data_IF_768331190887
#
_entry.id   IF_768331190887
#
_cell.length_a   1.000
_cell.length_b   1.000
_cell.length_c   1.000
_cell.angle_alpha   90.00
_cell.angle_beta   90.00
_cell.angle_gamma   90.00
#
_symmetry.space_group_name_H-M   'P 1'
#
loop_
_entity.id
_entity.type
_entity.pdbx_description
1 polymer ?
#
# COMPACT_ATOMS: atom_id res chain seq x y z
N UNK A 1 -44.66 26.51 15.52
CA UNK A 1 -43.38 26.66 15.53
C UNK A 1 -42.22 25.57 15.88
N UNK A 2 -41.98 24.41 15.07
CA UNK A 2 -41.26 23.39 15.13
C UNK A 2 -39.94 23.92 15.58
N UNK A 3 -39.97 23.44 17.05
CA UNK A 3 -38.45 23.99 17.38
C UNK A 3 -37.86 23.16 17.16
N UNK A 4 -36.86 23.20 15.73
CA UNK A 4 -36.23 22.32 15.59
C UNK A 4 -34.56 22.54 16.43
N UNK A 5 -34.64 21.43 17.83
CA UNK A 5 -33.56 20.81 18.40
C UNK A 5 -32.23 20.63 17.28
N UNK A 6 -31.48 21.71 17.48
CA UNK A 6 -30.34 21.62 16.39
C UNK A 6 -30.05 20.55 17.62
N UNK A 7 -29.67 19.22 17.35
CA UNK A 7 -28.83 18.39 18.66
C UNK A 7 -27.71 19.23 18.78
N UNK A 8 -26.94 18.72 19.86
CA UNK A 8 -26.10 20.04 20.87
C UNK A 8 -24.84 19.73 20.21
N UNK A 9 -24.28 18.95 19.31
CA UNK A 9 -23.41 18.04 19.08
C UNK A 9 -23.11 17.75 17.88
N UNK A 10 -23.85 18.28 16.49
CA UNK A 10 -24.34 18.39 15.77
C UNK A 10 -24.39 19.14 14.30
N UNK A 11 -23.29 19.07 13.69
CA UNK A 11 -22.78 19.74 12.41
C UNK A 11 -24.50 19.92 11.08
N UNK A 12 -24.62 18.70 10.93
CA UNK A 12 -25.85 19.01 9.53
C UNK A 12 -27.26 18.89 10.34
N UNK A 13 -27.53 19.95 9.50
CA UNK A 13 -29.05 20.42 9.95
C UNK A 13 -30.06 19.52 9.95
N UNK A 14 -30.18 18.35 10.20
CA UNK A 14 -30.63 16.54 9.96
C UNK A 14 -30.09 15.54 10.39
N UNK A 15 -28.88 15.93 11.06
CA UNK A 15 -28.24 14.43 11.74
C UNK A 15 -29.08 14.20 13.33
N UNK A 16 -28.73 13.11 13.04
CA UNK A 16 -29.54 12.52 14.97
C UNK A 16 -28.29 12.58 15.87
N UNK A 17 -26.95 12.61 15.76
CA UNK A 17 -25.85 11.80 17.13
C UNK A 17 -25.17 12.73 16.13
N UNK A 18 -23.74 13.00 17.25
CA UNK A 18 -22.44 13.81 16.96
C UNK A 18 -22.14 13.07 18.30
N UNK A 19 -20.34 12.76 17.93
CA UNK A 19 -19.41 12.81 19.09
C UNK A 19 -19.21 13.55 19.80
N UNK A 20 -19.59 13.67 21.60
CA UNK A 20 -19.02 14.87 22.52
C UNK A 20 -18.06 14.60 22.84
N UNK A 21 -16.92 15.13 23.43
CA UNK A 21 -15.74 14.93 24.20
C UNK A 21 -15.81 16.15 25.10
N UNK A 22 -15.06 15.94 26.08
CA UNK A 22 -15.04 16.21 27.65
C UNK A 22 -14.05 15.70 28.97
N UNK A 23 -13.06 16.73 29.11
CA UNK A 23 -12.37 16.27 30.07
C UNK A 23 -12.79 16.41 31.47
N UNK A 24 -13.30 15.84 32.91
CA UNK A 24 -14.11 16.37 33.93
C UNK A 24 -13.03 16.59 35.05
N UNK A 25 -11.53 15.79 34.93
CA UNK A 25 -10.85 16.20 35.07
C UNK A 25 -9.16 16.32 34.35
N UNK A 26 -9.28 15.12 34.53
CA UNK A 26 -8.00 14.97 33.15
C UNK A 26 -7.67 13.81 32.62
N UNK A 27 -7.60 13.50 31.67
CA UNK A 27 -7.20 12.10 31.04
C UNK A 27 -7.63 12.33 29.50
N UNK A 28 -7.37 10.93 28.96
CA UNK A 28 -7.23 10.66 27.37
C UNK A 28 -9.25 10.16 27.25
N UNK A 29 -9.51 10.66 25.95
CA UNK A 29 -10.80 10.06 24.82
C UNK A 29 -10.86 10.00 23.85
N UNK A 30 -10.93 8.70 22.96
CA UNK A 30 -11.09 8.54 21.32
C UNK A 30 -11.86 7.29 21.34
N UNK A 31 -12.57 7.70 20.27
CA UNK A 31 -13.06 6.55 19.08
C UNK A 31 -12.47 6.23 17.87
N UNK A 32 -12.96 4.81 17.71
CA UNK A 32 -11.76 4.58 16.80
C UNK A 32 -12.94 2.89 15.75
N UNK A 33 -12.94 3.31 14.51
CA UNK A 33 -13.83 2.53 14.15
C UNK A 33 -12.68 1.72 13.10
N UNK A 34 -12.58 0.50 13.17
CA UNK A 34 -11.50 -0.40 12.19
C UNK A 34 -12.18 -1.16 11.13
N UNK A 35 -12.03 -1.29 9.56
CA UNK A 35 -12.92 -1.57 8.61
C UNK A 35 -11.88 -2.18 7.48
N UNK A 36 -12.22 -3.12 6.92
CA UNK A 36 -11.39 -3.83 5.92
C UNK A 36 -10.80 -2.93 4.85
N UNK A 37 -9.81 -3.15 4.18
CA UNK A 37 -9.11 -2.14 3.57
C UNK A 37 -8.08 -2.93 2.16
N UNK A 38 -7.71 -2.57 1.47
CA UNK A 38 -6.95 -3.11 0.48
C UNK A 38 -5.67 -2.41 0.35
N UNK A 39 -4.39 -3.53 0.34
CA UNK A 39 -3.27 -2.98 -0.27
C UNK A 39 -3.14 -1.86 -1.39
N UNK A 40 -2.44 -1.10 -1.12
CA UNK A 40 -2.29 0.24 -2.43
C UNK A 40 -3.47 1.11 -2.38
N UNK A 41 -4.61 1.11 -1.87
CA UNK A 41 -5.56 1.65 -2.01
C UNK A 41 -5.39 3.04 -1.50
N UNK A 42 -6.07 4.24 -2.05
CA UNK A 42 -5.98 4.96 -1.58
C UNK A 42 -7.21 5.70 -0.33
N UNK A 43 -7.16 6.22 0.95
CA UNK A 43 -8.09 6.33 1.73
C UNK A 43 -8.06 7.54 2.32
N UNK A 44 -9.30 8.81 2.09
CA UNK A 44 -9.56 9.50 2.45
C UNK A 44 -10.66 9.91 3.86
N UNK A 45 -9.93 10.15 4.80
CA UNK A 45 -10.70 10.40 6.20
C UNK A 45 -10.91 11.78 6.68
N UNK A 46 -12.65 11.86 6.73
CA UNK A 46 -12.43 13.26 7.24
C UNK A 46 -13.38 13.33 8.08
N UNK A 47 -13.37 14.59 9.13
CA UNK A 47 -14.78 15.01 10.05
C UNK A 47 -14.73 16.46 9.87
N UNK A 48 -16.23 16.43 10.78
CA UNK A 48 -16.21 18.04 11.42
C UNK A 48 -15.71 18.01 13.01
N UNK A 49 -15.15 19.64 13.15
CA UNK A 49 -14.49 19.25 14.53
C UNK A 49 -15.29 21.15 15.06
N UNK A 50 -15.55 21.35 15.94
CA UNK A 50 -16.15 22.35 16.70
C UNK A 50 -15.46 22.46 18.50
N UNK A 51 -14.55 23.45 18.75
CA UNK A 51 -14.65 23.36 20.11
C UNK A 51 -15.32 24.35 21.07
N UNK A 52 -15.53 24.22 21.97
CA UNK A 52 -16.06 25.38 23.19
C UNK A 52 -14.88 26.01 23.54
N UNK A 53 -14.47 27.68 23.94
CA UNK A 53 -14.08 28.58 24.81
C UNK A 53 -13.33 27.95 25.49
N UNK A 54 -13.79 26.89 26.66
CA UNK A 54 -12.63 26.50 27.66
C UNK A 54 -12.24 25.11 27.54
N UNK A 55 -11.93 24.54 26.06
CA UNK A 55 -11.96 22.77 25.00
C UNK A 55 -10.41 23.46 25.65
N UNK A 56 -9.74 21.88 26.50
CA UNK A 56 -8.40 22.47 26.77
C UNK A 56 -7.20 22.32 25.33
N UNK A 57 -7.64 21.51 24.62
CA UNK A 57 -7.28 21.30 23.58
C UNK A 57 -6.82 22.53 22.06
N UNK A 58 -7.47 23.56 22.47
CA UNK A 58 -7.57 25.13 22.03
C UNK A 58 -7.11 25.91 22.60
N UNK A 59 -6.49 25.25 24.22
CA UNK A 59 -5.43 26.51 25.01
C UNK A 59 -4.01 26.12 24.60
N UNK A 60 -3.02 27.04 24.72
CA UNK A 60 -1.85 27.46 24.79
C UNK A 60 -1.19 26.00 25.64
N UNK A 61 -1.78 25.19 25.59
CA UNK A 61 -0.88 23.74 26.31
C UNK A 61 -0.36 23.03 25.47
N UNK A 62 0.87 22.70 25.31
CA UNK A 62 1.11 21.40 24.25
C UNK A 62 1.17 19.95 24.68
N UNK A 63 1.35 20.00 26.36
CA UNK A 63 0.52 18.60 26.29
C UNK A 63 -0.93 17.98 26.10
N UNK A 64 -1.58 18.99 25.10
CA UNK A 64 -2.97 18.19 25.02
C UNK A 64 -2.89 18.43 23.12
N UNK A 65 -3.17 17.08 23.20
CA UNK A 65 -3.54 16.82 21.61
C UNK A 65 -4.75 16.66 21.29
N UNK A 66 -5.57 17.53 20.34
CA UNK A 66 -6.79 16.64 20.14
C UNK A 66 -6.41 16.49 18.42
N UNK A 67 -6.44 15.19 17.91
CA UNK A 67 -6.52 14.65 16.42
C UNK A 67 -7.72 13.80 16.26
N UNK A 68 -7.01 13.78 14.33
CA UNK A 68 -7.51 12.60 13.83
C UNK A 68 -6.74 11.45 13.12
N UNK A 69 -7.28 10.19 12.72
CA UNK A 69 -5.97 9.69 12.37
C UNK A 69 -6.36 8.20 11.73
N UNK A 70 -5.45 7.58 10.95
CA UNK A 70 -5.93 6.14 10.23
C UNK A 70 -4.46 5.35 10.76
N UNK A 71 -4.89 4.36 10.88
CA UNK A 71 -3.88 3.34 10.73
C UNK A 71 -4.17 1.89 10.37
N UNK A 72 -2.92 1.60 9.10
CA UNK A 72 -3.06 -0.14 8.43
C UNK A 72 -2.39 -0.46 9.37
N UNK A 73 -3.32 -2.14 8.91
CA UNK A 73 -3.14 -3.37 9.83
C UNK A 73 -2.93 -4.43 9.04
N UNK A 74 -1.93 -5.50 9.12
CA UNK A 74 -2.32 -6.70 8.78
C UNK A 74 -3.29 -7.65 8.85
N UNK A 75 -3.04 -9.02 8.21
CA UNK A 75 -3.81 -10.13 8.39
C UNK A 75 -3.67 -10.34 10.11
N UNK A 76 -2.79 -10.05 10.63
CA UNK A 76 -2.30 -10.41 12.16
C UNK A 76 -2.51 -9.72 13.09
N UNK A 77 -3.25 -8.26 13.02
CA UNK A 77 -3.04 -7.20 13.30
C UNK A 77 -1.85 -6.56 13.99
N UNK A 78 -0.71 -6.18 13.39
CA UNK A 78 0.01 -5.89 13.30
C UNK A 78 0.22 -4.63 12.69
N UNK A 79 0.98 -3.44 13.03
CA UNK A 79 0.60 -1.92 12.46
C UNK A 79 1.74 -2.27 11.72
N UNK A 80 1.33 -1.72 10.32
CA UNK A 80 2.25 -1.52 9.15
C UNK A 80 2.42 0.04 8.76
N UNK A 81 1.45 1.20 9.28
CA UNK A 81 1.66 2.75 8.88
C UNK A 81 0.47 3.43 9.42
N UNK A 82 0.91 4.51 9.60
CA UNK A 82 -0.20 5.56 10.46
C UNK A 82 0.19 6.92 10.31
N UNK A 83 -1.39 7.74 10.14
CA UNK A 83 -0.81 9.18 9.46
C UNK A 83 -2.04 9.63 10.76
N UNK A 84 -1.34 10.54 11.13
CA UNK A 84 -1.70 11.50 12.28
C UNK A 84 -2.20 13.06 11.95
N UNK A 85 -3.57 13.95 12.42
CA UNK A 85 -3.36 15.48 12.15
C UNK A 85 -3.32 15.71 13.49
N UNK A 86 -3.16 16.45 14.06
CA UNK A 86 -3.35 17.51 15.04
C UNK A 86 -4.25 18.79 14.67
N UNK A 87 -5.51 19.13 15.13
CA UNK A 87 -6.67 19.66 14.70
C UNK A 87 -5.74 21.18 15.51
N UNK A 88 -5.21 21.45 15.89
CA UNK A 88 -4.38 22.41 16.37
C UNK A 88 -3.33 23.13 15.58
N UNK A 89 -2.50 22.26 14.75
CA UNK A 89 -1.72 22.61 13.63
C UNK A 89 -2.77 22.71 12.28
N UNK A 90 -3.73 22.53 11.88
CA UNK A 90 -4.78 22.27 11.13
C UNK A 90 -5.48 23.46 11.42
N UNK A 91 -5.17 24.96 12.28
CA UNK A 91 -6.02 25.84 12.89
C UNK A 91 -7.82 25.88 12.89
N UNK A 92 -7.47 24.72 14.02
CA UNK A 92 -8.88 24.56 15.12
C UNK A 92 -8.57 25.55 16.19
N UNK A 93 -9.33 26.12 16.70
CA UNK A 93 -9.76 27.35 17.44
C UNK A 93 -10.92 27.17 18.50
N UNK A 94 -10.80 27.54 20.02
CA UNK A 94 -11.50 27.91 20.28
C UNK A 94 -13.00 28.73 20.60
N UNK A 95 -13.22 28.73 18.85
CA UNK A 95 -14.18 30.09 18.57
C UNK A 95 -15.51 29.29 18.56
N UNK A 96 -15.88 28.65 18.54
CA UNK A 96 -17.28 27.80 18.40
C UNK A 96 -17.99 27.54 17.01
N UNK A 97 -16.75 27.68 16.01
CA UNK A 97 -17.38 27.30 14.88
C UNK A 97 -16.86 26.22 14.43
N UNK A 98 -17.56 25.54 13.61
CA UNK A 98 -17.52 24.09 12.96
C UNK A 98 -16.05 24.28 11.52
N UNK A 99 -15.54 23.29 11.53
CA UNK A 99 -14.27 23.32 10.44
C UNK A 99 -13.79 21.96 9.94
N UNK A 100 -13.69 21.50 8.79
CA UNK A 100 -13.64 20.14 7.96
C UNK A 100 -12.32 19.63 8.55
N UNK A 101 -11.80 18.51 8.35
CA UNK A 101 -10.65 17.92 8.53
C UNK A 101 -10.11 17.10 7.90
N UNK A 102 -10.03 16.52 6.94
CA UNK A 102 -9.13 15.50 6.03
C UNK A 102 -7.67 14.83 5.98
N UNK A 103 -7.65 13.73 6.08
CA UNK A 103 -6.59 12.99 5.82
C UNK A 103 -6.66 11.99 5.11
N UNK A 104 -5.55 11.79 4.14
CA UNK A 104 -5.01 11.03 3.42
C UNK A 104 -3.89 10.02 3.14
N UNK A 105 -4.39 8.63 3.19
CA UNK A 105 -2.89 8.30 2.86
C UNK A 105 -3.33 6.98 2.09
N UNK A 106 -2.24 6.46 1.62
CA UNK A 106 -2.04 5.89 0.43
C UNK A 106 -1.70 3.88 1.49
N UNK A 107 -2.57 3.10 1.52
CA UNK A 107 -2.31 1.77 2.06
C UNK A 107 -1.22 0.44 1.79
N UNK A 108 -0.34 0.61 2.81
CA UNK A 108 0.60 0.02 2.43
C UNK A 108 0.63 -2.02 2.19
N UNK A 109 1.94 -2.21 1.58
CA UNK A 109 1.73 -3.72 1.20
C UNK A 109 1.35 -4.54 2.47
N UNK A 110 0.57 -5.74 1.88
CA UNK A 110 0.24 -6.16 2.83
C UNK A 110 -0.88 -5.88 3.86
N UNK A 111 -1.44 -4.22 3.75
CA UNK A 111 -2.56 -3.96 4.59
C UNK A 111 -3.79 -4.98 4.10
N UNK A 112 -4.38 -5.48 5.85
CA UNK A 112 -6.29 -6.37 5.40
C UNK A 112 -7.11 -5.36 6.26
N UNK A 113 -7.05 -4.15 6.92
CA UNK A 113 -7.67 -3.08 7.75
C UNK A 113 -6.96 -1.63 8.01
N UNK A 114 -8.10 -0.93 7.57
CA UNK A 114 -7.60 0.61 8.19
C UNK A 114 -8.44 0.63 9.35
N UNK A 115 -7.89 1.05 10.65
CA UNK A 115 -8.57 1.81 11.48
C UNK A 115 -8.54 3.55 11.36
N UNK A 116 -9.72 4.21 11.68
CA UNK A 116 -10.02 5.31 12.00
C UNK A 116 -10.42 5.81 13.20
N UNK A 117 -9.79 6.75 13.45
CA UNK A 117 -9.81 7.42 14.96
C UNK A 117 -9.99 8.96 15.14
N UNK A 118 -10.54 9.53 15.93
CA UNK A 118 -10.73 10.94 16.30
C UNK A 118 -10.92 10.93 17.91
N UNK A 119 -10.23 12.13 18.53
CA UNK A 119 -10.44 11.97 20.17
C UNK A 119 -9.25 13.03 20.48
N UNK A 120 -8.85 13.40 21.36
CA UNK A 120 -7.46 13.75 22.88
C UNK A 120 -7.32 13.13 23.90
N UNK A 121 -5.49 13.46 23.60
CA UNK A 121 -4.77 13.07 24.93
C UNK A 121 -4.33 14.13 25.69
N UNK A 122 -4.08 13.95 27.31
CA UNK A 122 -3.64 14.87 27.98
C UNK A 122 -4.63 15.97 28.19
N UNK A 123 -6.14 16.00 28.03
CA UNK A 123 -6.83 16.62 28.23
C UNK A 123 -6.98 16.82 29.67
N UNK A 124 -7.72 17.75 30.10
CA UNK A 124 -7.79 18.43 31.27
C UNK A 124 -9.00 19.15 31.61
N UNK A 125 -9.61 19.51 32.97
CA UNK A 125 -10.58 20.59 32.92
C UNK A 125 -10.14 21.74 33.39
N UNK A 126 -10.61 22.89 32.34
CA UNK A 126 -9.88 24.09 32.49
C UNK A 126 -10.28 24.96 33.80
N UNK A 127 -11.62 24.49 34.23
CA UNK A 127 -12.26 25.61 34.44
C UNK A 127 -12.70 26.77 34.03
N UNK A 128 -12.95 26.95 32.80
CA UNK A 128 -13.81 27.65 31.72
C UNK A 128 -14.62 27.06 31.41
N UNK A 129 -16.30 27.93 31.38
CA UNK A 129 -17.21 27.09 30.32
C UNK A 129 -17.38 28.17 29.31
N UNK A 130 -17.98 27.47 28.63
CA UNK A 130 -17.97 26.03 28.24
C UNK A 130 -17.00 25.39 27.20
N UNK A 131 -16.55 24.30 27.93
CA UNK A 131 -15.15 23.33 27.76
C UNK A 131 -15.39 22.25 26.92
N UNK A 132 -15.87 21.81 25.80
CA UNK A 132 -16.29 20.44 25.03
C UNK A 132 -16.07 20.51 23.66
N UNK A 133 -15.13 19.49 23.07
CA UNK A 133 -15.14 19.25 21.95
C UNK A 133 -16.12 18.76 20.93
N UNK A 134 -16.45 18.39 19.81
CA UNK A 134 -17.42 18.27 19.24
C UNK A 134 -17.21 17.57 17.99
N UNK A 135 -16.86 16.13 17.79
CA UNK A 135 -16.77 15.65 16.11
C UNK A 135 -18.05 15.40 15.52
N UNK A 136 -18.25 15.37 13.95
CA UNK A 136 -19.15 14.88 13.63
C UNK A 136 -19.15 14.51 12.04
N UNK A 137 -19.95 14.09 11.49
CA UNK A 137 -19.86 13.79 10.00
C UNK A 137 -18.80 13.19 9.31
N UNK A 138 -18.21 12.20 10.14
CA UNK A 138 -16.98 11.02 9.85
C UNK A 138 -17.45 10.14 8.78
N UNK A 139 -16.42 10.44 7.95
CA UNK A 139 -16.43 10.05 6.75
C UNK A 139 -15.39 9.23 6.01
N UNK A 140 -15.51 8.18 5.71
CA UNK A 140 -13.97 7.11 5.44
C UNK A 140 -14.44 6.60 3.85
N UNK A 141 -13.63 7.44 3.05
CA UNK A 141 -13.89 7.52 1.86
C UNK A 141 -12.36 6.34 1.27
N UNK A 142 -12.49 5.49 0.48
CA UNK A 142 -11.76 4.26 -0.26
C UNK A 142 -11.77 6.05 -1.59
N UNK A 143 -10.97 6.29 -1.70
CA UNK A 143 -11.03 7.30 -2.72
C UNK A 143 -10.54 6.41 -3.88
N UNK A 144 -11.26 6.42 -4.94
CA UNK A 144 -10.86 5.91 -5.88
C UNK A 144 -9.04 6.97 -6.51
N UNK A 145 -7.85 6.53 -5.89
CA UNK A 145 -6.69 6.59 -6.43
C UNK A 145 -7.06 6.16 -7.58
N UNK A 146 -6.96 6.34 -8.90
CA UNK A 146 -6.34 5.46 -10.24
C UNK A 146 -5.30 4.82 -9.65
N UNK A 147 -5.90 3.53 -9.70
CA UNK A 147 -5.29 2.38 -8.55
C UNK A 147 -4.10 2.33 -9.50
N UNK A 148 -3.07 2.38 -8.63
CA UNK A 148 -1.50 2.35 -9.24
C UNK A 148 -1.34 2.30 -10.07
N UNK A 149 -0.95 2.16 -11.75
CA UNK A 149 -0.90 1.57 -13.07
C UNK A 149 -2.24 0.85 -13.85
N UNK A 150 -3.45 1.71 -13.35
CA UNK A 150 -4.79 1.49 -13.82
C UNK A 150 -4.68 2.88 -14.74
N UNK A 151 -4.05 2.41 -16.00
CA UNK A 151 -4.19 3.08 -17.22
C UNK A 151 -5.03 3.32 -17.97
N UNK A 152 -6.19 2.19 -18.03
CA UNK A 152 -7.08 2.65 -18.69
C UNK A 152 -8.33 3.12 -17.73
N UNK A 153 -8.03 3.31 -16.43
CA UNK A 153 -9.40 3.47 -15.67
C UNK A 153 -10.35 3.09 -15.62
N UNK A 154 -10.34 1.11 -15.74
CA UNK A 154 -11.71 0.55 -15.93
C UNK A 154 -11.75 -0.07 -14.22
N UNK A 155 -10.80 0.21 -13.59
CA UNK A 155 -10.54 0.02 -12.07
C UNK A 155 -10.33 -1.29 -11.78
N UNK A 156 -9.20 -1.75 -12.94
CA UNK A 156 -8.59 -3.00 -12.47
C UNK A 156 -7.22 -3.26 -13.24
N UNK A 157 -6.58 -3.58 -12.05
CA UNK A 157 -4.76 -4.20 -12.81
C UNK A 157 -5.05 -5.36 -13.30
N UNK A 158 -4.89 -5.24 -14.85
CA UNK A 158 -4.96 -6.32 -15.87
C UNK A 158 -3.72 -5.78 -16.75
N UNK A 159 -3.58 -6.81 -17.98
CA UNK A 159 -2.81 -7.31 -19.03
C UNK A 159 -3.18 -5.80 -19.75
N UNK A 160 -4.38 -5.94 -20.11
CA UNK A 160 -4.54 -4.19 -21.02
C UNK A 160 -3.78 -2.99 -20.25
N UNK A 161 -3.46 -3.11 -18.92
CA UNK A 161 -2.62 -1.94 -18.20
C UNK A 161 -1.06 -1.92 -18.50
N UNK A 162 -0.26 -3.28 -18.32
CA UNK A 162 0.49 -3.77 -18.58
C UNK A 162 0.93 -3.53 -20.36
N UNK A 163 0.09 -3.71 -21.15
CA UNK A 163 0.01 -3.15 -22.67
C UNK A 163 0.05 -1.95 -23.19
N UNK A 164 -0.75 -0.93 -22.09
CA UNK A 164 -0.30 0.95 -22.31
C UNK A 164 0.79 0.83 -21.67
N UNK A 165 1.58 0.05 -20.78
CA UNK A 165 3.19 0.51 -20.20
C UNK A 165 4.13 0.27 -21.55
N UNK A 166 4.18 -1.02 -21.72
CA UNK A 166 4.74 -1.43 -22.87
C UNK A 166 4.97 -0.69 -23.97
N UNK A 167 3.82 -0.31 -24.18
CA UNK A 167 3.48 0.93 -25.47
C UNK A 167 4.04 1.90 -24.90
N UNK A 168 4.56 2.59 -23.43
CA UNK A 168 4.71 3.68 -22.81
C UNK A 168 6.76 3.29 -23.13
N UNK A 169 6.86 2.53 -22.74
CA UNK A 169 8.32 1.74 -22.45
C UNK A 169 8.82 2.13 -24.02
N UNK A 170 8.42 2.13 -25.60
CA UNK A 170 8.23 2.22 -26.42
C UNK A 170 8.52 3.94 -26.86
N UNK A 171 7.83 4.20 -26.47
CA UNK A 171 7.14 5.84 -26.65
C UNK A 171 8.50 6.70 -26.17
N UNK A 172 9.16 7.21 -26.93
CA UNK A 172 10.43 8.60 -26.44
C UNK A 172 9.75 9.85 -25.94
N UNK A 173 8.38 10.07 -25.70
CA UNK A 173 7.50 10.87 -25.08
C UNK A 173 6.79 10.14 -24.18
N UNK A 174 6.78 9.40 -23.90
CA UNK A 174 5.67 8.54 -22.43
C UNK A 174 5.27 9.81 -21.36
N UNK A 175 4.71 9.77 -21.09
CA UNK A 175 3.99 10.70 -19.53
C UNK A 175 4.50 10.47 -18.79
N UNK A 176 5.63 10.25 -18.07
CA UNK A 176 6.67 10.74 -16.80
C UNK A 176 5.62 10.59 -15.76
N UNK A 177 4.51 11.75 -15.49
CA UNK A 177 3.48 11.60 -14.29
C UNK A 177 2.81 10.55 -14.29
N UNK A 178 2.59 9.47 -15.04
CA UNK A 178 1.63 8.70 -15.16
C UNK A 178 2.35 7.24 -14.95
N UNK A 179 3.70 7.11 -15.91
CA UNK A 179 4.19 5.46 -15.96
C UNK A 179 5.38 5.99 -15.50
N UNK A 180 6.35 6.98 -15.26
CA UNK A 180 7.89 6.52 -14.07
C UNK A 180 7.25 6.25 -12.56
N UNK A 181 7.60 5.36 -12.61
CA UNK A 181 6.90 4.90 -11.04
C UNK A 181 8.27 4.96 -10.07
N UNK A 182 9.97 5.04 -10.48
CA UNK A 182 10.58 5.34 -9.60
C UNK A 182 11.41 6.43 -9.44
N UNK A 183 10.57 7.51 -10.61
CA UNK A 183 11.25 9.02 -10.35
C UNK A 183 12.47 8.80 -10.87
N UNK A 184 13.13 8.43 -11.68
CA UNK A 184 14.62 8.51 -12.30
C UNK A 184 14.37 9.14 -13.62
N UNK A 185 13.38 9.26 -14.02
CA UNK A 185 12.86 10.30 -15.24
C UNK A 185 12.91 9.43 -17.00
N UNK A 186 13.31 8.28 -16.75
CA UNK A 186 12.55 7.25 -17.60
C UNK A 186 11.33 6.32 -17.29
N UNK A 187 10.47 5.99 -18.29
CA UNK A 187 9.92 4.71 -18.40
C UNK A 187 10.54 3.20 -18.89
N UNK A 188 10.81 2.57 -18.19
CA UNK A 188 11.38 1.06 -18.47
C UNK A 188 10.94 -0.34 -17.64
N UNK A 189 11.72 -0.91 -17.58
CA UNK A 189 11.44 -2.13 -16.81
C UNK A 189 11.69 -1.90 -15.49
N UNK A 190 12.11 -1.07 -15.24
CA UNK A 190 12.22 -1.06 -13.30
C UNK A 190 10.70 -0.29 -13.28
N UNK A 191 10.01 0.34 -13.48
CA UNK A 191 8.96 1.07 -13.32
C UNK A 191 7.37 -0.15 -13.70
N UNK A 192 7.74 -1.40 -14.89
CA UNK A 192 7.28 -2.55 -14.82
C UNK A 192 7.22 -3.18 -13.16
N UNK A 193 8.54 -3.27 -13.36
CA UNK A 193 8.57 -4.57 -12.21
C UNK A 193 7.73 -3.60 -11.07
N UNK A 194 8.11 -2.39 -10.31
CA UNK A 194 6.90 -1.75 -9.81
C UNK A 194 5.41 -1.95 -9.81
N UNK A 195 5.18 -1.77 -10.95
CA UNK A 195 3.89 -2.28 -11.32
C UNK A 195 3.37 -3.96 -10.70
N UNK A 196 4.03 -4.94 -11.21
CA UNK A 196 3.61 -5.80 -11.21
C UNK A 196 3.77 -6.17 -9.87
N UNK A 197 5.33 -5.93 -9.22
CA UNK A 197 5.50 -6.19 -7.61
C UNK A 197 4.77 -5.74 -6.78
N UNK A 198 4.61 -4.36 -6.83
CA UNK A 198 4.05 -3.54 -6.10
C UNK A 198 2.64 -3.14 -5.70
N UNK A 199 2.31 -2.77 -7.30
CA UNK A 199 0.54 -2.29 -7.65
C UNK A 199 -0.47 -3.85 -7.69
N UNK A 200 0.51 -4.45 -8.64
CA UNK A 200 -0.85 -5.91 -8.86
C UNK A 200 -0.52 -7.06 -7.93
N UNK A 201 0.99 -6.87 -6.70
CA UNK A 201 1.24 -7.99 -5.75
C UNK A 201 1.37 -9.21 -6.57
N UNK A 202 2.22 -9.13 -7.65
CA UNK A 202 2.53 -10.68 -8.30
C UNK A 202 3.58 -10.61 -8.82
N UNK A 203 4.33 -11.25 -9.82
CA UNK A 203 5.81 -11.92 -10.15
C UNK A 203 5.98 -11.73 -11.43
N UNK A 204 7.04 -11.00 -11.99
CA UNK A 204 7.23 -11.16 -13.34
C UNK A 204 7.46 -12.45 -13.84
N UNK A 205 6.78 -12.73 -14.78
CA UNK A 205 6.37 -14.34 -15.29
C UNK A 205 5.00 -14.82 -15.25
N UNK A 206 4.22 -14.23 -14.26
CA UNK A 206 2.45 -14.91 -13.89
C UNK A 206 1.77 -14.04 -15.28
N UNK A 207 1.65 -15.02 -16.31
CA UNK A 207 1.57 -14.46 -17.60
C UNK A 207 -0.01 -13.85 -17.39
N UNK A 208 -1.20 -15.15 -16.46
CA UNK A 208 -2.77 -14.86 -15.81
C UNK A 208 -2.63 -14.24 -14.67
N UNK A 209 -1.73 -13.28 -14.35
CA UNK A 209 -2.10 -12.81 -13.01
C UNK A 209 -2.65 -12.99 -12.01
N UNK A 210 -2.75 -14.42 -11.25
CA UNK A 210 -3.19 -15.11 -10.82
C UNK A 210 -2.77 -15.22 -9.23
N UNK A 211 -2.07 -14.34 -9.42
CA UNK A 211 -0.57 -14.42 -8.17
C UNK A 211 1.05 -15.57 -7.63
N UNK A 212 0.76 -15.97 -9.16
CA UNK A 212 1.82 -17.00 -9.17
C UNK A 212 2.66 -17.22 -10.50
N UNK A 213 4.23 -17.43 -10.79
CA UNK A 213 4.49 -17.81 -11.83
C UNK A 213 4.69 -19.75 -11.63
N UNK A 214 4.41 -20.28 -12.41
CA UNK A 214 4.38 -21.45 -12.73
C UNK A 214 4.68 -22.65 -14.55
N UNK A 215 4.05 -23.63 -13.97
CA UNK A 215 3.86 -24.25 -15.34
C UNK A 215 2.47 -23.89 -16.37
N UNK A 216 1.84 -23.59 -15.74
CA UNK A 216 1.01 -23.22 -16.34
C UNK A 216 1.00 -21.74 -16.99
N UNK A 217 1.67 -20.75 -16.75
CA UNK A 217 1.97 -19.44 -17.41
C UNK A 217 2.94 -19.70 -18.43
N UNK A 218 3.98 -20.83 -17.69
CA UNK A 218 4.96 -21.36 -19.57
C UNK A 218 4.23 -21.79 -20.41
N UNK A 219 3.49 -22.96 -19.92
CA UNK A 219 2.26 -23.58 -21.25
C UNK A 219 1.47 -22.55 -22.18
N UNK A 220 1.27 -21.34 -21.33
CA UNK A 220 0.23 -20.76 -21.83
C UNK A 220 1.07 -19.76 -22.91
N UNK A 221 1.92 -19.13 -22.45
CA UNK A 221 2.87 -18.68 -23.23
C UNK A 221 3.75 -18.53 -24.38
N UNK A 222 4.25 -20.26 -24.23
CA UNK A 222 4.72 -21.32 -25.60
C UNK A 222 3.49 -21.29 -26.27
N UNK A 223 2.28 -21.85 -25.87
CA UNK A 223 1.14 -21.91 -27.13
C UNK A 223 0.75 -20.56 -27.62
N UNK A 224 1.01 -19.68 -27.36
CA UNK A 224 1.18 -18.13 -28.11
C UNK A 224 2.17 -18.06 -29.89
N UNK A 225 3.46 -19.17 -28.95
CA UNK A 225 4.01 -19.70 -30.70
C UNK A 225 4.72 -18.19 -31.04
N UNK A 226 5.05 -17.24 -29.87
CA UNK A 226 5.59 -16.26 -30.38
C UNK A 226 7.14 -16.11 -30.06
N UNK A 227 7.65 -17.14 -29.22
CA UNK A 227 9.34 -16.95 -28.59
C UNK A 227 9.71 -17.04 -29.89
N UNK A 228 10.86 -16.09 -30.05
CA UNK A 228 11.79 -15.51 -30.58
C UNK A 228 11.39 -15.49 -31.96
N UNK A 229 10.17 -15.43 -32.54
CA UNK A 229 9.50 -15.03 -33.20
C UNK A 229 10.18 -13.71 -34.28
N UNK A 230 9.76 -12.59 -33.19
CA UNK A 230 10.03 -11.04 -33.83
C UNK A 230 8.48 -10.95 -33.92
N UNK A 231 7.35 -11.46 -33.47
CA UNK A 231 5.87 -11.64 -34.08
C UNK A 231 5.21 -10.40 -32.65
N UNK A 232 4.73 -9.28 -33.05
CA UNK A 232 4.56 -8.41 -31.19
C UNK A 232 3.76 -9.41 -30.49
N UNK A 233 4.12 -9.51 -29.01
CA UNK A 233 3.57 -10.08 -28.01
C UNK A 233 3.13 -9.13 -27.25
N UNK A 234 2.32 -9.64 -26.60
CA UNK A 234 1.64 -8.90 -24.78
C UNK A 234 1.94 -9.43 -24.05
N UNK A 235 1.64 -9.39 -23.00
CA UNK A 235 2.27 -10.01 -21.09
C UNK A 235 1.76 -11.40 -21.65
N UNK A 236 0.32 -11.71 -21.52
CA UNK A 236 0.14 -13.00 -21.46
C UNK A 236 0.22 -14.02 -21.88
N UNK A 237 1.23 -13.40 -23.56
CA UNK A 237 1.59 -14.12 -24.48
C UNK A 237 3.50 -13.66 -24.15
N UNK A 238 4.03 -13.55 -22.68
CA UNK A 238 5.71 -13.77 -22.87
C UNK A 238 6.39 -12.18 -22.77
N UNK A 239 5.88 -11.06 -23.19
CA UNK A 239 6.44 -10.11 -23.22
C UNK A 239 6.05 -9.34 -22.25
N UNK A 240 6.86 -9.88 -20.74
CA UNK A 240 7.56 -9.52 -19.64
C UNK A 240 8.05 -8.41 -19.61
N UNK A 241 9.46 -8.29 -19.93
CA UNK A 241 10.32 -6.66 -20.11
C UNK A 241 9.42 -6.06 -20.53
N UNK A 242 8.56 -5.79 -21.09
CA UNK A 242 7.87 -4.29 -21.87
C UNK A 242 8.68 -4.23 -23.99
N UNK A 243 9.38 -5.03 -24.17
CA UNK A 243 9.94 -4.45 -25.23
C UNK A 243 8.96 -5.26 -26.96
N UNK A 244 8.11 -5.33 -26.61
CA UNK A 244 6.65 -5.44 -27.54
C UNK A 244 7.04 -7.23 -28.02
N UNK A 245 8.20 -8.00 -27.65
CA UNK A 245 8.42 -9.34 -27.89
C UNK A 245 8.19 -10.28 -26.65
N UNK A 246 8.31 -11.63 -27.33
CA UNK A 246 8.20 -12.39 -26.16
C UNK A 246 9.84 -13.50 -26.69
N UNK A 247 10.64 -13.37 -25.95
CA UNK A 247 12.46 -13.75 -26.15
C UNK A 247 12.81 -14.06 -24.81
N UNK A 248 14.49 -14.40 -25.07
CA UNK A 248 14.73 -15.37 -24.18
C UNK A 248 15.11 -14.14 -23.02
N UNK A 249 15.05 -12.53 -23.08
CA UNK A 249 15.11 -11.69 -22.11
C UNK A 249 13.82 -11.74 -21.06
N UNK A 250 12.80 -12.02 -21.74
CA UNK A 250 11.16 -11.96 -20.86
C UNK A 250 12.11 -13.36 -19.65
N UNK A 251 12.20 -14.21 -20.49
CA UNK A 251 12.66 -15.99 -19.69
C UNK A 251 13.13 -15.47 -18.67
N UNK A 252 14.74 -15.00 -18.75
CA UNK A 252 15.82 -14.82 -17.85
C UNK A 252 15.26 -13.26 -16.99
N UNK A 253 14.78 -12.79 -17.17
CA UNK A 253 13.80 -11.61 -16.12
C UNK A 253 12.90 -12.27 -15.40
N UNK A 254 11.89 -13.22 -16.34
CA UNK A 254 10.92 -14.04 -14.85
C UNK A 254 11.64 -14.79 -14.13
N UNK A 255 12.80 -15.41 -14.22
CA UNK A 255 13.63 -16.65 -13.72
C UNK A 255 14.07 -15.74 -12.77
N UNK A 256 14.71 -14.84 -12.92
CA UNK A 256 15.87 -14.10 -12.30
C UNK A 256 14.80 -13.37 -10.88
N UNK A 257 13.53 -12.93 -11.32
CA UNK A 257 12.50 -12.47 -10.42
C UNK A 257 12.46 -13.56 -8.92
N UNK A 258 12.57 -14.89 -9.49
CA UNK A 258 12.97 -16.37 -8.45
C UNK A 258 11.47 -16.45 -8.61
N UNK A 259 10.48 -16.32 -8.70
CA UNK A 259 9.01 -16.40 -8.30
C UNK A 259 8.44 -17.89 -9.35
N UNK A 260 8.88 -18.84 -9.82
CA UNK A 260 8.91 -20.09 -10.89
C UNK A 260 8.79 -21.03 -9.25
N UNK A 261 7.20 -21.53 -9.52
CA UNK A 261 7.13 -22.40 -8.98
C UNK A 261 6.92 -22.35 -7.26
N UNK A 262 6.90 -21.20 -6.13
CA UNK A 262 7.23 -20.84 -5.11
C UNK A 262 8.12 -21.06 -4.19
N UNK A 263 9.35 -20.57 -4.46
CA UNK A 263 10.85 -21.60 -3.91
C UNK A 263 10.70 -21.71 -2.40
N UNK A 264 9.98 -22.51 -1.68
CA UNK A 264 10.70 -23.56 -0.69
C UNK A 264 12.42 -23.69 -1.27
N UNK A 265 13.03 -22.86 -0.50
CA UNK A 265 14.70 -22.72 -0.40
C UNK A 265 15.13 -23.49 -1.16
N UNK A 266 15.80 -23.67 -2.38
CA UNK A 266 17.07 -24.15 -2.81
C UNK A 266 17.65 -24.82 -2.09
N UNK A 267 17.36 -25.86 -1.36
CA UNK A 267 18.14 -26.51 -0.96
C UNK A 267 19.30 -26.90 -1.81
N UNK A 268 20.37 -26.05 -1.50
CA UNK A 268 21.89 -26.04 -2.29
C UNK A 268 21.92 -27.47 -2.66
N UNK A 269 22.17 -27.93 -3.60
CA UNK A 269 22.48 -28.95 -4.41
C UNK A 269 24.21 -29.29 -3.37
N UNK A 270 24.34 -30.62 -3.06
CA UNK A 270 25.16 -30.92 -2.48
C UNK A 270 25.86 -31.23 -3.81
N UNK A 271 27.33 -30.42 -3.78
CA UNK A 271 27.90 -30.55 -4.67
C UNK A 271 29.13 -31.80 -4.96
N UNK A 272 28.20 -32.29 -6.08
CA UNK A 272 28.86 -33.30 -6.61
C UNK A 272 30.48 -34.14 -5.88
N UNK A 273 30.48 -35.51 -5.20
CA UNK A 273 31.24 -35.77 -4.36
C UNK A 273 32.62 -35.58 -4.79
N UNK A 274 33.30 -34.66 -5.10
CA UNK A 274 34.75 -33.94 -5.91
C UNK A 274 35.71 -34.15 -4.29
N UNK A 275 35.23 -33.90 -3.18
CA UNK A 275 36.16 -33.90 -2.39
C UNK A 275 36.51 -35.22 -1.95
N UNK A 276 35.36 -36.82 -2.28
CA UNK A 276 35.68 -38.16 -1.74
C UNK A 276 36.45 -38.53 -2.91
N UNK A 277 36.26 -38.36 -4.05
CA UNK A 277 37.21 -38.67 -5.66
C UNK A 277 38.81 -37.90 -5.16
N UNK A 278 39.04 -36.82 -4.80
CA UNK A 278 40.48 -36.27 -4.34
C UNK A 278 40.59 -37.00 -3.30
N UNK A 279 40.20 -37.45 -2.42
CA UNK A 279 40.37 -37.81 -1.01
C UNK A 279 41.11 -39.61 -1.19
N UNK A 280 40.21 -40.40 -2.22
CA UNK A 280 40.40 -41.04 -3.09
C UNK A 280 41.83 -41.16 -4.00
N UNK A 281 41.83 -40.55 -4.74
CA UNK A 281 42.69 -40.53 -5.16
C UNK A 281 44.68 -40.00 -4.39
N UNK A 282 44.39 -39.15 -3.61
CA UNK A 282 45.17 -38.48 -2.77
C UNK A 282 45.73 -40.15 -1.93
N UNK A 283 45.13 -40.45 -1.68
CA UNK A 283 45.07 -42.49 -0.47
C UNK A 283 45.91 -43.48 -1.91
N UNK A 284 45.50 -43.46 -2.69
CA UNK A 284 46.08 -44.24 -3.63
C UNK A 284 47.24 -43.75 -4.36
N UNK A 285 47.40 -42.21 -3.99
CA UNK A 285 49.01 -41.75 -4.69
C UNK A 285 49.81 -41.90 -3.57
N UNK A 286 49.26 -41.87 -2.03
CA UNK A 286 49.97 -42.26 -1.20
C UNK A 286 50.89 -43.73 -0.73
N UNK A 287 49.54 -44.46 -1.17
CA UNK A 287 49.95 -46.15 -0.76
C UNK A 287 50.73 -46.60 -2.03
N UNK A 288 50.67 -46.02 -2.82
CA UNK A 288 51.89 -46.38 -4.20
C UNK A 288 53.50 -45.43 -3.76
N UNK A 289 53.75 -44.94 -2.55
CA UNK A 289 55.08 -44.43 -1.99
C UNK A 289 55.83 -45.43 -0.55
N UNK A 290 54.74 -46.41 -0.32
CA UNK A 290 55.10 -47.00 0.71
C UNK A 290 55.93 -48.56 -0.12
N UNK A 291 55.68 -48.84 -1.02
CA UNK A 291 55.98 -49.94 -2.18
C UNK A 291 57.12 -49.78 -2.74
N UNK A 292 58.41 -49.28 -2.42
CA UNK A 292 59.99 -49.62 -2.70
C UNK A 292 61.12 -48.89 -1.41
#
# INVERSE_FOLDING_TARGET
TLIGFRDFANHTDDGQQGLWLRAFAGGDGEVSQTVNAAPGAQYEFSTWSRWETGYSGGLDDPSVTTSIGMEFYDASNNLLGAETLDLVDADQENDGQWRQFSLSSTAPPNTASVRVRAGATGMYNSGINPQSAFFDDFSLVETLSELSGDYNNDGVLDVLDLNLQAAAIADTNADLAVFDHNGDGAVDVADRRIWVEDFKMTVIGDSDLNGSFGTGDLIAVFQANKFESNEPANWNEGDFNGDGVFGTGDLVLAFQAGGYDGNAAVSAVPEPACGVIALCAAMVLLGRRRAI
#
